data_IF_647699588549
#
_entry.id   IF_647699588549
#
_cell.length_a   1.000
_cell.length_b   1.000
_cell.length_c   1.000
_cell.angle_alpha   90.00
_cell.angle_beta   90.00
_cell.angle_gamma   90.00
#
_symmetry.space_group_name_H-M   'P 1'
#
loop_
_entity.id
_entity.type
_entity.pdbx_description
1 polymer ?
#
# COMPACT_ATOMS: atom_id res chain seq x y z
N UNK A 1 20.56 -12.48 -6.17
CA UNK A 1 19.63 -13.70 -5.27
C UNK A 1 18.81 -12.96 -5.24
N UNK A 2 17.27 -12.90 -4.81
CA UNK A 2 16.32 -12.61 -4.72
C UNK A 2 16.19 -12.92 -3.25
N UNK A 3 16.22 -12.50 -1.79
CA UNK A 3 16.03 -12.70 -0.88
C UNK A 3 14.76 -12.47 -0.20
N UNK A 4 14.23 -13.63 0.93
CA UNK A 4 13.24 -13.81 1.29
C UNK A 4 13.03 -12.09 1.77
N UNK A 5 11.61 -11.63 2.03
CA UNK A 5 11.20 -10.12 2.50
C UNK A 5 10.07 -10.41 3.51
N UNK A 6 9.90 -9.88 4.45
CA UNK A 6 9.24 -10.07 5.79
C UNK A 6 8.69 -8.33 6.04
N UNK A 7 7.19 -8.57 5.50
CA UNK A 7 6.68 -6.95 5.23
C UNK A 7 5.29 -7.26 6.27
N UNK A 8 5.57 -6.87 7.52
CA UNK A 8 4.56 -7.38 8.66
C UNK A 8 2.95 -6.00 8.31
N UNK A 9 2.37 -6.54 8.05
CA UNK A 9 0.75 -5.97 7.73
C UNK A 9 0.49 -5.55 9.35
N UNK A 10 0.23 -4.14 9.16
CA UNK A 10 -0.47 -2.69 10.18
C UNK A 10 -2.11 -2.58 9.98
N UNK A 11 -2.42 -3.49 9.70
CA UNK A 11 -3.89 -3.52 9.54
C UNK A 11 -4.88 -3.83 10.55
N UNK A 12 -4.12 -5.04 11.40
CA UNK A 12 -4.81 -5.60 12.63
C UNK A 12 -3.73 -4.75 14.09
N UNK A 13 -2.68 -3.72 14.13
CA UNK A 13 -1.66 -3.30 14.48
C UNK A 13 -2.97 -2.48 15.85
N UNK A 14 -2.51 -2.26 16.95
CA UNK A 14 -2.96 -1.13 17.92
C UNK A 14 -2.64 0.47 17.22
N UNK A 15 -3.99 1.18 16.91
CA UNK A 15 -4.23 2.29 15.87
C UNK A 15 -3.97 3.56 16.67
N UNK A 16 -3.95 3.29 18.47
CA UNK A 16 -4.02 4.21 19.23
C UNK A 16 -2.46 4.29 19.54
N UNK A 17 -1.23 3.91 19.34
CA UNK A 17 0.16 3.26 19.50
C UNK A 17 0.78 3.35 18.34
N UNK A 18 0.22 3.10 16.86
CA UNK A 18 0.73 2.87 15.62
C UNK A 18 2.11 2.67 15.56
N UNK A 19 2.86 4.20 15.33
CA UNK A 19 4.03 4.55 15.56
C UNK A 19 4.78 3.54 16.28
N UNK A 20 4.58 3.13 17.38
CA UNK A 20 5.23 2.65 18.76
C UNK A 20 5.10 0.87 17.99
N UNK A 21 4.06 0.66 17.52
CA UNK A 21 4.05 -0.63 17.10
C UNK A 21 5.05 -0.84 15.63
N UNK A 22 4.44 0.37 14.87
CA UNK A 22 5.74 0.33 13.44
C UNK A 22 7.18 0.17 14.10
N UNK A 23 7.83 1.16 15.09
CA UNK A 23 8.77 1.47 15.26
C UNK A 23 9.29 -0.02 16.40
N UNK A 24 8.72 -0.97 16.89
CA UNK A 24 9.05 -2.01 17.41
C UNK A 24 9.44 -3.18 16.01
N UNK A 25 8.68 -3.30 15.23
CA UNK A 25 8.99 -4.23 14.06
C UNK A 25 10.36 -3.64 13.03
N UNK A 26 10.71 -2.34 12.87
CA UNK A 26 11.74 -1.47 12.08
C UNK A 26 12.95 -2.22 12.35
N UNK A 27 13.85 -2.69 12.87
CA UNK A 27 15.08 -2.93 12.75
C UNK A 27 15.20 -4.76 12.22
N UNK A 28 14.26 -5.23 11.89
CA UNK A 28 13.77 -6.61 11.79
C UNK A 28 13.28 -6.83 10.49
N UNK A 29 12.14 -6.08 9.62
CA UNK A 29 11.64 -6.06 8.81
C UNK A 29 11.97 -5.34 7.58
N UNK A 30 11.58 -5.65 6.26
CA UNK A 30 12.36 -5.41 4.93
C UNK A 30 11.70 -4.20 4.65
N UNK A 31 10.31 -4.20 4.94
CA UNK A 31 9.28 -2.82 4.59
C UNK A 31 7.75 -2.72 5.56
N UNK A 32 7.38 -2.09 5.56
CA UNK A 32 5.92 -1.96 6.07
C UNK A 32 4.80 -2.27 4.97
N UNK A 33 3.49 -3.36 5.65
CA UNK A 33 2.47 -3.56 4.62
C UNK A 33 1.47 -2.46 4.92
N UNK A 34 0.96 -1.98 4.19
CA UNK A 34 -0.40 -0.78 4.31
C UNK A 34 -1.26 -1.23 3.64
N UNK A 35 -2.16 -1.84 4.17
CA UNK A 35 -3.93 -2.39 3.53
C UNK A 35 -4.68 -1.44 3.89
N UNK A 36 -5.10 -0.79 2.69
CA UNK A 36 -5.67 0.31 2.60
C UNK A 36 -7.54 -0.25 1.64
N UNK A 37 -8.14 -0.32 2.56
CA UNK A 37 -9.68 -0.15 1.93
C UNK A 37 -10.72 0.71 2.15
N UNK A 38 -11.40 0.49 0.92
CA UNK A 38 -12.38 1.78 0.81
C UNK A 38 -14.10 1.71 1.21
N UNK A 39 -14.78 0.62 1.89
CA UNK A 39 -15.62 0.13 1.70
C UNK A 39 -16.32 0.00 0.26
N UNK A 40 -16.38 0.03 -0.71
CA UNK A 40 -16.39 -0.24 -2.09
C UNK A 40 -16.17 -1.43 -2.88
N UNK A 41 -14.95 -1.29 -3.01
CA UNK A 41 -14.25 -2.83 -3.55
C UNK A 41 -13.73 -3.73 -2.66
N UNK A 42 -14.45 -3.82 -1.77
CA UNK A 42 -14.24 -4.81 -0.34
C UNK A 42 -15.08 -4.16 0.69
N UNK A 43 -15.68 -5.19 1.52
CA UNK A 43 -16.64 -4.28 2.29
C UNK A 43 -16.14 -4.27 3.67
N UNK A 44 -15.23 -3.35 3.51
CA UNK A 44 -14.60 -3.23 5.12
C UNK A 44 -13.53 -1.53 4.56
N UNK A 45 -13.68 -0.82 5.88
CA UNK A 45 -12.49 0.23 5.57
C UNK A 45 -11.50 0.21 6.32
N UNK A 46 -10.34 0.58 6.18
CA UNK A 46 -9.11 0.85 6.91
C UNK A 46 -8.75 2.07 7.48
N UNK A 47 -8.10 3.09 6.41
CA UNK A 47 -7.09 3.92 6.58
C UNK A 47 -7.87 5.25 5.52
N UNK A 48 -7.80 6.38 5.72
CA UNK A 48 -8.34 7.71 4.98
C UNK A 48 -7.11 7.64 4.28
N UNK A 49 -7.33 8.41 2.81
CA UNK A 49 -5.93 8.77 2.38
C UNK A 49 -4.99 9.65 2.98
N UNK A 50 -5.31 10.69 3.90
CA UNK A 50 -5.06 11.32 4.70
C UNK A 50 -3.81 10.40 5.61
N UNK A 51 -4.71 9.63 6.28
CA UNK A 51 -3.88 8.26 7.73
C UNK A 51 -3.13 8.06 6.82
N UNK A 52 -3.03 7.13 5.34
CA UNK A 52 -2.32 6.10 5.11
C UNK A 52 -0.58 7.97 4.48
N UNK A 53 -0.91 8.30 3.82
CA UNK A 53 0.18 9.39 3.57
C UNK A 53 1.22 9.87 4.47
N UNK A 54 0.08 10.09 6.06
CA UNK A 54 0.97 10.53 7.24
C UNK A 54 1.90 9.17 7.55
N UNK A 55 1.34 7.82 7.57
CA UNK A 55 1.94 6.47 7.85
C UNK A 55 3.00 6.81 6.95
N UNK A 56 3.78 7.06 5.81
CA UNK A 56 3.79 6.77 3.99
C UNK A 56 5.17 7.54 4.52
N UNK A 57 4.83 8.67 5.17
CA UNK A 57 5.88 9.98 5.42
C UNK A 57 6.32 9.69 6.10
N UNK A 58 5.95 9.52 7.57
CA UNK A 58 6.57 9.32 8.76
C UNK A 58 7.08 7.76 9.11
N UNK A 59 7.02 6.83 8.40
CA UNK A 59 6.87 5.72 8.60
C UNK A 59 8.67 5.37 8.59
N UNK A 60 9.65 4.77 9.55
CA UNK A 60 11.04 4.81 9.12
C UNK A 60 11.47 3.68 8.68
N UNK A 61 10.19 2.69 7.97
CA UNK A 61 10.58 1.44 7.11
C UNK A 61 9.76 2.06 5.90
N UNK A 62 10.57 2.02 4.77
CA UNK A 62 9.70 1.99 3.70
C UNK A 62 8.19 1.35 3.63
N UNK A 63 7.62 2.14 2.75
CA UNK A 63 6.31 1.32 2.51
C UNK A 63 5.75 0.51 1.41
N UNK A 64 4.97 -0.54 1.18
CA UNK A 64 4.57 -1.51 0.57
C UNK A 64 2.60 -1.19 0.66
N UNK A 65 2.38 -0.07 -0.28
CA UNK A 65 1.02 0.12 -0.39
C UNK A 65 0.25 -0.85 -0.94
N UNK A 66 -0.91 -1.53 -0.41
CA UNK A 66 -1.56 -2.76 -0.88
C UNK A 66 -3.08 -1.80 -0.83
N UNK A 67 -3.42 -1.43 -1.92
CA UNK A 67 -5.03 -0.57 -2.57
C UNK A 67 -6.08 -1.70 -3.04
N UNK A 68 -6.71 -2.09 -1.73
CA UNK A 68 -7.98 -2.25 -1.87
C UNK A 68 -9.33 -1.75 -2.58
N UNK A 69 -9.50 -1.07 -3.64
CA UNK A 69 -9.93 0.38 -3.61
C UNK A 69 -10.94 0.18 -4.79
N UNK A 70 -11.40 0.83 -5.00
CA UNK A 70 -12.03 1.31 -6.36
C UNK A 70 -11.77 2.36 -7.14
N UNK A 71 -11.68 2.31 -8.33
CA UNK A 71 -10.63 3.44 -9.03
C UNK A 71 -9.48 3.20 -8.87
N UNK A 72 -8.42 2.72 -9.16
CA UNK A 72 -7.09 2.77 -8.20
C UNK A 72 -6.59 3.89 -9.78
N UNK A 73 -6.67 3.84 -11.08
CA UNK A 73 -6.76 4.65 -11.62
C UNK A 73 -5.94 5.97 -11.48
N UNK A 74 -6.43 6.43 -10.50
CA UNK A 74 -7.15 7.95 -10.10
C UNK A 74 -5.93 8.21 -9.06
N UNK A 75 -6.18 7.22 -7.90
CA UNK A 75 -5.65 7.40 -6.55
C UNK A 75 -4.53 6.57 -5.96
N UNK A 76 -4.12 5.63 -6.89
CA UNK A 76 -2.69 4.99 -6.88
C UNK A 76 -1.38 5.44 -6.16
N UNK A 77 -1.85 6.33 -8.06
CA UNK A 77 -0.33 7.37 -8.36
C UNK A 77 -0.39 7.92 -6.98
N UNK A 78 -0.99 8.88 -6.60
CA UNK A 78 -0.98 9.47 -5.19
C UNK A 78 -0.60 9.02 -4.64
N UNK A 79 -0.38 7.41 -3.97
CA UNK A 79 0.06 7.26 -2.93
C UNK A 79 1.97 6.70 -3.14
N UNK A 80 2.29 6.87 -4.59
CA UNK A 80 3.74 6.72 -5.21
C UNK A 80 4.23 8.53 -5.37
N UNK A 81 3.50 9.34 -5.47
CA UNK A 81 3.75 10.77 -5.53
C UNK A 81 4.22 11.25 -3.89
N UNK A 82 3.49 10.25 -2.76
CA UNK A 82 3.49 10.33 -1.57
C UNK A 82 5.09 9.59 -0.63
N UNK A 83 5.63 8.72 -1.54
CA UNK A 83 6.82 8.29 -1.27
C UNK A 83 6.41 6.89 -0.73
N UNK A 84 5.43 6.33 -1.55
CA UNK A 84 5.41 4.82 -1.20
C UNK A 84 6.53 3.92 -2.03
N UNK A 85 7.23 3.11 -1.73
CA UNK A 85 8.06 2.14 -1.98
C UNK A 85 7.89 1.39 -3.22
N UNK A 86 6.33 0.67 -2.76
CA UNK A 86 5.65 -0.28 -3.48
C UNK A 86 4.17 0.27 -3.53
N UNK A 87 3.01 0.43 -4.84
CA UNK A 87 2.10 0.33 -4.54
C UNK A 87 1.21 -0.82 -5.37
N UNK A 88 0.73 -1.25 -4.91
CA UNK A 88 0.05 -2.92 -5.34
C UNK A 88 -1.48 -2.73 -5.47
N UNK A 89 -2.03 -2.50 -6.74
CA UNK A 89 -3.43 -2.64 -7.10
C UNK A 89 -4.32 -3.98 -7.34
N UNK A 90 -5.36 -3.75 -7.57
CA UNK A 90 -5.92 -4.65 -8.09
C UNK A 90 -5.94 -4.98 -9.58
N UNK A 91 -5.62 -6.05 -10.05
CA UNK A 91 -6.53 -6.21 -11.76
C UNK A 91 -7.95 -6.10 -11.71
N UNK A 92 -8.70 -6.37 -11.01
CA UNK A 92 -10.48 -6.65 -11.33
C UNK A 92 -10.97 -5.16 -10.70
N UNK A 93 -9.90 -3.87 -10.26
CA UNK A 93 -10.37 -2.52 -9.99
C UNK A 93 -10.05 -1.86 -10.84
N UNK A 94 -8.89 -1.96 -11.96
CA UNK A 94 -8.39 -1.13 -12.66
C UNK A 94 -8.70 -1.06 -14.09
N UNK A 95 -9.50 0.11 -14.96
CA UNK A 95 -9.78 0.09 -15.82
C UNK A 95 -8.80 0.15 -17.28
N UNK A 96 -7.62 0.86 -16.74
CA UNK A 96 -6.36 0.74 -17.72
C UNK A 96 -5.10 0.67 -17.04
N UNK A 97 -4.97 -0.80 -17.09
CA UNK A 97 -3.90 -1.65 -16.27
C UNK A 97 -2.24 -1.00 -16.84
N UNK A 98 -2.57 -0.78 -18.33
CA UNK A 98 -0.82 -0.12 -18.96
C UNK A 98 -1.02 1.38 -18.39
N UNK A 99 -1.62 2.43 -18.32
CA UNK A 99 -1.97 3.64 -18.30
C UNK A 99 -1.45 3.71 -16.80
N UNK A 100 -2.76 2.82 -15.71
CA UNK A 100 -1.80 2.86 -14.51
C UNK A 100 -0.45 2.44 -13.81
N UNK A 101 -0.12 1.27 -14.34
CA UNK A 101 1.36 0.68 -14.21
C UNK A 101 2.78 2.04 -14.10
N UNK A 102 2.07 3.02 -15.82
CA UNK A 102 2.89 3.54 -16.46
C UNK A 102 3.33 4.91 -14.94
N UNK A 103 2.12 5.50 -14.92
CA UNK A 103 2.07 6.40 -13.63
C UNK A 103 1.69 6.56 -12.47
N UNK A 104 2.19 4.99 -11.86
CA UNK A 104 2.77 4.77 -10.54
C UNK A 104 4.26 4.46 -10.80
N UNK A 105 4.53 4.16 -11.86
CA UNK A 105 6.17 3.78 -11.85
C UNK A 105 6.82 5.41 -12.26
N UNK A 106 6.47 6.10 -13.00
CA UNK A 106 6.85 7.26 -13.38
C UNK A 106 6.75 8.24 -11.71
N UNK A 107 6.28 8.28 -10.99
CA UNK A 107 6.13 8.48 -9.54
C UNK A 107 7.22 7.85 -8.62
N UNK A 108 8.15 7.00 -9.02
CA UNK A 108 9.38 6.57 -8.72
C UNK A 108 8.68 5.11 -7.29
N UNK A 109 7.50 4.92 -7.67
CA UNK A 109 7.25 3.41 -6.80
C UNK A 109 7.50 1.92 -7.68
N UNK A 110 7.97 1.09 -6.85
CA UNK A 110 7.75 -0.36 -7.68
C UNK A 110 6.40 -0.48 -7.64
N UNK A 111 5.76 -0.87 -8.90
CA UNK A 111 4.02 -1.35 -9.08
C UNK A 111 4.22 -2.84 -8.77
N UNK A 112 3.14 -2.82 -8.01
CA UNK A 112 2.68 -4.49 -8.04
C UNK A 112 1.32 -4.57 -8.64
N UNK A 113 0.66 -5.89 -8.77
CA UNK A 113 -0.64 -6.10 -9.70
C UNK A 113 -0.98 -7.38 -8.58
N UNK A 114 -2.12 -7.22 -7.34
CA UNK A 114 -2.99 -7.90 -6.88
C UNK A 114 -3.64 -8.68 -7.70
N UNK A 115 -4.21 -10.23 -7.57
CA UNK A 115 -5.09 -11.20 -8.34
C UNK A 115 -6.05 -11.30 -7.16
N UNK A 116 -7.64 -11.53 -7.23
CA UNK A 116 -8.15 -12.12 -6.33
C UNK A 116 -8.26 -13.43 -6.56
N UNK A 117 -8.29 -14.56 -5.48
CA UNK A 117 -8.71 -16.03 -5.54
C UNK A 117 -9.76 -16.21 -6.19
N UNK A 118 -9.53 -17.01 -7.69
CA UNK A 118 -10.69 -17.19 -8.44
C UNK A 118 -11.42 -15.89 -9.44
N UNK A 119 -10.54 -15.54 -9.94
CA UNK A 119 -10.85 -14.31 -11.14
C UNK A 119 -10.40 -14.87 -12.03
#
# INVERSE_FOLDING_TARGET
MSSVRICPSILNADRQNLFSEILRIASVSDLLHLDVMDNKFVPNFTFSFEEAVHIIEQSPLAVDSHLMISDPDIQAPLYAEHGSASVTFHLEAASDVKSLISNIASNGARVGIAIKPGT
#
